data_IF_366281214038
#
_entry.id   IF_366281214038
#
_cell.length_a   1.000
_cell.length_b   1.000
_cell.length_c   1.000
_cell.angle_alpha   90.00
_cell.angle_beta   90.00
_cell.angle_gamma   90.00
#
_symmetry.space_group_name_H-M   'P 1'
#
loop_
_entity.id
_entity.type
_entity.pdbx_description
1 polymer ?
#
# COMPACT_ATOMS: atom_id res chain seq x y z
N UNK A 1 38.54 42.58 26.32
CA UNK A 1 38.56 42.23 24.91
C UNK A 1 38.26 40.63 25.06
N UNK A 2 36.86 40.22 24.24
CA UNK A 2 36.96 39.17 23.06
C UNK A 2 37.46 37.63 24.08
N UNK A 3 37.08 36.73 23.72
CA UNK A 3 35.50 36.31 22.91
C UNK A 3 35.40 35.07 23.21
N UNK A 4 34.49 34.84 23.52
CA UNK A 4 33.77 33.41 24.24
C UNK A 4 33.29 32.77 22.75
N UNK A 5 33.76 31.42 22.73
CA UNK A 5 33.95 30.52 21.73
C UNK A 5 32.85 29.04 22.67
N UNK A 6 31.62 29.25 22.89
CA UNK A 6 31.65 28.30 23.60
C UNK A 6 31.66 26.75 22.83
N UNK A 7 31.62 25.77 23.96
CA UNK A 7 31.95 24.41 23.53
C UNK A 7 31.12 23.81 22.46
N UNK A 8 31.55 23.05 21.81
CA UNK A 8 30.69 22.05 20.68
C UNK A 8 30.12 20.52 21.77
N UNK A 9 28.88 21.73 22.03
CA UNK A 9 27.46 20.83 22.27
C UNK A 9 28.04 19.55 21.57
N UNK A 10 28.28 18.47 21.38
CA UNK A 10 27.62 16.78 20.69
C UNK A 10 26.70 16.73 21.08
N UNK A 11 25.49 18.08 20.04
CA UNK A 11 23.96 17.43 20.02
C UNK A 11 23.60 16.39 19.74
N UNK A 12 23.02 15.40 20.54
CA UNK A 12 22.92 14.24 20.05
C UNK A 12 21.54 14.15 19.06
N UNK A 13 21.52 13.55 18.02
CA UNK A 13 21.25 13.48 16.64
C UNK A 13 19.94 12.57 17.53
N UNK A 14 18.57 13.09 17.13
CA UNK A 14 17.59 11.93 17.34
C UNK A 14 17.20 11.22 16.20
N UNK A 15 17.80 9.91 16.22
CA UNK A 15 17.73 8.86 15.37
C UNK A 15 16.15 8.62 15.37
N UNK A 16 14.97 8.42 14.89
CA UNK A 16 13.95 8.20 14.46
C UNK A 16 13.64 6.80 14.69
N UNK A 17 14.49 5.65 14.33
CA UNK A 17 14.72 4.20 14.43
C UNK A 17 14.70 3.82 13.01
N UNK A 18 14.47 4.75 11.69
CA UNK A 18 14.36 4.51 10.54
C UNK A 18 15.75 4.79 9.43
N UNK A 19 17.01 4.67 11.00
CA UNK A 19 18.13 5.60 10.05
C UNK A 19 18.38 6.82 9.34
N UNK A 20 17.34 7.50 9.63
CA UNK A 20 17.52 8.80 9.35
C UNK A 20 17.02 10.00 10.55
N UNK A 21 17.56 11.05 10.33
CA UNK A 21 17.08 11.90 11.60
C UNK A 21 17.18 13.42 10.70
N UNK A 22 16.17 14.49 11.47
CA UNK A 22 16.55 15.66 11.28
C UNK A 22 17.49 16.79 12.46
N UNK A 23 17.99 17.54 11.28
CA UNK A 23 18.81 18.83 12.14
C UNK A 23 20.28 18.02 11.70
N UNK A 24 20.95 17.44 10.88
CA UNK A 24 21.93 16.52 10.47
C UNK A 24 22.25 16.72 9.19
N UNK A 25 23.39 16.61 9.01
CA UNK A 25 24.45 16.42 7.82
C UNK A 25 25.83 15.13 7.76
N UNK A 26 25.96 15.06 6.77
CA UNK A 26 27.60 14.20 6.21
C UNK A 26 28.06 15.57 5.10
N UNK A 27 29.36 15.61 5.64
CA UNK A 27 30.50 16.29 4.86
C UNK A 27 30.65 15.54 3.67
N UNK A 28 30.83 16.15 2.56
CA UNK A 28 31.18 15.45 1.21
C UNK A 28 30.78 14.55 0.79
N UNK A 29 31.30 13.55 0.25
CA UNK A 29 30.82 12.54 -0.91
C UNK A 29 29.96 12.50 -1.54
N UNK A 30 29.29 13.94 -2.51
CA UNK A 30 28.51 13.96 -3.07
C UNK A 30 28.33 13.33 -4.70
N UNK A 31 27.82 12.07 -4.64
CA UNK A 31 27.85 11.64 -6.03
C UNK A 31 26.55 12.27 -7.22
N UNK A 32 25.69 12.24 -6.38
CA UNK A 32 24.58 13.10 -7.26
C UNK A 32 23.60 13.69 -6.75
N UNK A 33 22.77 14.55 -7.46
CA UNK A 33 21.66 15.56 -6.27
C UNK A 33 20.09 15.40 -7.51
N UNK A 34 19.41 15.83 -6.82
CA UNK A 34 17.94 15.50 -7.59
C UNK A 34 16.78 16.55 -6.39
N UNK A 35 16.32 17.56 -7.09
CA UNK A 35 15.02 18.10 -6.59
C UNK A 35 14.20 17.08 -5.79
N UNK A 36 13.63 16.96 -4.59
CA UNK A 36 12.39 16.27 -4.14
C UNK A 36 12.37 16.78 -2.57
N UNK A 37 11.28 16.33 -2.24
CA UNK A 37 11.14 16.71 -0.57
C UNK A 37 11.81 15.89 -0.01
N UNK A 38 12.11 16.35 1.29
CA UNK A 38 12.83 15.64 2.18
C UNK A 38 12.64 14.22 2.48
N UNK A 39 11.65 14.08 2.84
CA UNK A 39 11.51 12.95 3.46
C UNK A 39 11.02 11.79 2.22
N UNK A 40 11.25 12.07 0.60
CA UNK A 40 11.60 11.67 -0.42
C UNK A 40 13.28 10.91 -0.43
N UNK A 41 14.12 11.74 0.29
CA UNK A 41 15.67 11.76 -0.33
C UNK A 41 16.25 10.52 0.52
N UNK A 42 15.54 9.54 1.27
CA UNK A 42 15.97 8.74 1.76
C UNK A 42 15.68 7.34 0.67
N UNK A 43 15.04 7.74 -0.17
CA UNK A 43 13.99 6.82 -1.53
C UNK A 43 14.76 7.13 -2.62
N UNK A 44 15.39 7.99 -2.80
CA UNK A 44 16.13 8.72 -3.59
C UNK A 44 17.49 7.98 -3.61
N UNK A 45 18.10 7.98 -2.71
CA UNK A 45 19.22 6.99 -2.38
C UNK A 45 19.37 5.33 -2.66
N UNK A 46 18.53 5.37 -1.98
CA UNK A 46 18.38 3.44 -1.96
C UNK A 46 17.96 3.29 -3.63
N UNK A 47 17.25 4.34 -4.20
CA UNK A 47 17.65 3.98 -5.45
C UNK A 47 19.01 4.35 -6.93
N UNK A 48 19.59 4.89 -5.93
CA UNK A 48 20.69 5.56 -6.55
C UNK A 48 21.90 4.40 -6.26
N UNK A 49 22.54 3.37 -7.45
CA UNK A 49 23.38 2.81 -7.17
C UNK A 49 24.75 3.42 -6.97
N UNK A 50 25.26 3.00 -5.50
CA UNK A 50 26.74 3.15 -4.63
C UNK A 50 26.31 4.63 -3.74
N UNK A 51 25.03 4.52 -3.72
CA UNK A 51 24.58 5.71 -2.85
C UNK A 51 24.08 4.81 -1.07
N UNK A 52 25.14 5.53 -0.25
CA UNK A 52 25.21 4.43 0.86
C UNK A 52 24.73 5.96 2.10
N UNK A 53 24.29 7.02 2.06
CA UNK A 53 23.95 7.98 2.81
C UNK A 53 23.04 9.38 2.19
N UNK A 54 22.65 10.20 2.08
CA UNK A 54 22.36 11.29 2.01
C UNK A 54 22.08 12.32 3.02
N UNK A 55 22.09 13.49 2.02
CA UNK A 55 21.36 14.31 3.50
C UNK A 55 20.38 15.41 2.26
N UNK A 56 19.32 16.03 3.10
CA UNK A 56 18.41 17.16 2.18
C UNK A 56 18.63 18.29 2.70
N UNK A 57 18.42 19.64 1.92
CA UNK A 57 18.67 20.95 2.40
C UNK A 57 17.29 21.47 1.34
N UNK A 58 17.12 22.68 1.97
CA UNK A 58 16.09 23.85 1.17
C UNK A 58 16.97 24.47 0.11
N UNK A 59 17.91 23.83 -0.09
CA UNK A 59 18.74 24.52 -1.51
C UNK A 59 17.86 24.21 -2.58
N UNK A 60 17.51 25.38 -3.76
CA UNK A 60 16.56 25.17 -4.94
C UNK A 60 15.26 24.97 -4.44
N UNK A 61 14.51 24.98 -3.45
CA UNK A 61 13.43 24.86 -3.04
C UNK A 61 13.30 23.02 -2.53
N UNK A 62 14.32 22.36 -2.01
CA UNK A 62 14.47 21.35 -1.47
C UNK A 62 15.47 20.64 -2.83
N UNK A 63 16.60 19.77 -2.27
CA UNK A 63 17.49 19.20 -2.93
C UNK A 63 17.76 18.32 -1.76
N UNK A 64 18.04 16.60 -2.55
CA UNK A 64 18.36 15.40 -1.88
C UNK A 64 20.21 15.48 -2.16
N UNK A 65 21.07 15.39 -1.64
CA UNK A 65 22.20 15.29 -1.91
C UNK A 65 22.53 13.65 -1.74
N UNK A 66 22.94 12.85 -2.57
CA UNK A 66 23.15 11.86 -2.73
C UNK A 66 24.30 11.51 -2.44
N UNK A 67 24.88 10.31 -1.50
CA UNK A 67 26.43 10.65 -1.10
C UNK A 67 27.31 8.93 -1.29
N UNK A 68 28.50 8.69 -1.51
CA UNK A 68 29.16 7.72 -1.52
C UNK A 68 29.49 7.02 -0.48
N UNK A 69 30.59 6.15 -0.30
CA UNK A 69 31.22 5.32 1.02
C UNK A 69 31.11 5.06 2.38
N UNK A 70 31.75 4.56 3.16
CA UNK A 70 31.69 3.77 4.54
C UNK A 70 31.48 5.36 5.29
N UNK A 71 29.76 5.28 5.59
CA UNK A 71 29.91 5.40 6.89
C UNK A 71 28.37 5.31 7.97
N UNK A 72 28.48 5.88 8.90
CA UNK A 72 27.35 5.08 9.83
C UNK A 72 26.94 6.56 10.81
N UNK A 73 25.87 6.09 11.86
CA UNK A 73 25.09 7.00 12.47
C UNK A 73 25.85 8.13 13.07
N UNK A 74 27.32 6.97 13.36
CA UNK A 74 28.34 8.02 14.05
C UNK A 74 29.08 8.84 13.51
N UNK A 75 28.94 9.01 12.27
CA UNK A 75 29.61 10.29 11.44
C UNK A 75 28.86 11.34 11.40
N UNK A 76 27.43 11.16 11.99
CA UNK A 76 26.81 12.34 11.33
C UNK A 76 26.91 13.49 12.38
N UNK A 77 26.90 14.77 11.38
CA UNK A 77 27.26 15.57 12.44
C UNK A 77 25.81 16.79 12.78
N UNK A 78 25.64 16.89 13.65
CA UNK A 78 24.16 18.38 13.97
C UNK A 78 24.58 19.49 13.57
N UNK A 79 23.62 20.08 12.80
CA UNK A 79 23.68 20.99 12.26
C UNK A 79 22.37 22.31 12.73
N UNK A 80 22.36 23.51 12.76
CA UNK A 80 21.44 24.72 12.94
C UNK A 80 20.36 24.62 12.52
N UNK A 81 20.48 24.23 11.36
CA UNK A 81 19.09 23.84 10.65
C UNK A 81 18.92 22.77 10.86
N UNK A 82 17.26 23.60 11.58
CA UNK A 82 16.44 21.83 12.11
C UNK A 82 15.57 21.01 10.80
N UNK A 83 15.50 22.21 9.62
CA UNK A 83 14.79 21.45 8.48
C UNK A 83 15.88 20.47 7.56
N UNK A 84 16.98 20.59 7.92
CA UNK A 84 18.13 19.13 6.93
C UNK A 84 17.67 18.19 7.61
N UNK A 85 17.64 17.34 6.83
CA UNK A 85 17.40 15.42 7.15
C UNK A 85 18.39 14.70 6.47
N UNK A 86 19.21 14.11 7.33
CA UNK A 86 20.52 13.27 6.94
C UNK A 86 20.00 11.48 7.47
N UNK A 87 20.45 10.79 6.69
CA UNK A 87 20.31 9.66 6.82
C UNK A 87 21.61 8.27 6.19
N UNK A 88 21.86 7.34 6.47
CA UNK A 88 22.07 5.94 6.37
C UNK A 88 21.19 5.17 5.87
N UNK A 89 21.58 4.74 4.82
CA UNK A 89 20.97 3.33 3.95
C UNK A 89 21.73 2.09 4.14
N UNK A 90 21.44 1.55 4.70
CA UNK A 90 22.05 -0.11 5.20
C UNK A 90 22.33 -0.64 4.27
N UNK A 91 23.50 -1.46 3.97
CA UNK A 91 24.12 -1.96 3.07
C UNK A 91 23.88 -3.29 3.38
N UNK A 92 23.34 -3.83 2.99
CA UNK A 92 22.48 -5.52 3.29
C UNK A 92 23.70 -6.36 3.16
N UNK A 93 24.29 -6.73 4.30
CA UNK A 93 24.94 -7.93 4.40
C UNK A 93 24.85 -8.80 3.00
N UNK A 94 25.56 -9.70 1.98
CA UNK A 94 25.34 -10.78 1.65
C UNK A 94 25.96 -11.94 2.21
N UNK A 95 24.36 -12.54 2.03
CA UNK A 95 24.33 -13.87 3.09
C UNK A 95 24.61 -14.87 1.47
N UNK A 96 25.68 -15.58 1.65
CA UNK A 96 26.68 -16.22 1.07
C UNK A 96 24.94 -17.41 0.75
N UNK A 97 24.63 -17.46 -1.02
CA UNK A 97 24.29 -18.74 -1.46
C UNK A 97 24.35 -18.72 -2.41
N UNK A 98 24.86 -20.62 -3.18
CA UNK A 98 25.40 -20.55 -4.56
C UNK A 98 24.73 -19.98 -5.54
N UNK A 99 25.61 -20.47 -6.65
CA UNK A 99 25.59 -20.06 -8.11
C UNK A 99 23.70 -19.97 -8.41
N UNK A 100 23.66 -18.81 -9.36
CA UNK A 100 22.63 -18.91 -10.02
C UNK A 100 21.66 -17.84 -10.88
N UNK A 101 21.31 -16.98 -10.26
CA UNK A 101 20.25 -16.27 -10.14
C UNK A 101 20.87 -14.29 -10.50
N UNK A 102 20.37 -13.80 -11.49
CA UNK A 102 20.71 -12.27 -11.76
C UNK A 102 20.61 -11.81 -10.80
N UNK A 103 21.97 -10.74 -10.55
CA UNK A 103 21.43 -9.85 -9.20
C UNK A 103 20.38 -8.45 -9.77
N UNK A 104 20.15 -8.59 -10.99
CA UNK A 104 18.87 -7.74 -12.02
C UNK A 104 17.67 -7.84 -11.05
N UNK A 105 17.06 -9.16 -10.34
CA UNK A 105 15.88 -10.32 -10.62
C UNK A 105 15.83 -9.90 -9.01
N UNK A 106 17.06 -10.07 -8.47
CA UNK A 106 17.13 -10.54 -6.44
C UNK A 106 17.28 -8.62 -5.92
N UNK A 107 17.17 -8.08 -6.77
CA UNK A 107 16.74 -6.72 -6.17
C UNK A 107 15.55 -5.41 -6.40
N UNK A 108 14.95 -6.73 -7.20
CA UNK A 108 13.59 -6.49 -7.36
C UNK A 108 12.83 -7.09 -5.89
N UNK A 109 13.32 -8.35 -5.58
CA UNK A 109 12.66 -8.70 -4.52
C UNK A 109 12.96 -8.53 -2.63
N UNK A 110 14.03 -7.45 -2.40
CA UNK A 110 14.81 -6.54 -1.36
C UNK A 110 13.88 -5.44 -0.67
N UNK A 111 13.26 -4.87 -1.04
CA UNK A 111 12.62 -4.00 -0.74
C UNK A 111 11.32 -4.81 -0.22
N UNK A 112 10.83 -3.88 1.68
CA UNK A 112 10.00 -5.35 1.97
C UNK A 112 8.48 -5.09 1.09
N UNK A 113 8.64 -6.13 -0.29
CA UNK A 113 7.72 -5.53 -0.89
C UNK A 113 6.00 -5.65 -0.32
N UNK A 114 4.96 -4.66 -0.58
CA UNK A 114 4.23 -5.01 0.07
C UNK A 114 3.20 -6.31 -0.42
N UNK A 115 3.06 -7.49 0.15
CA UNK A 115 2.91 -8.54 0.14
C UNK A 115 0.71 -8.99 0.37
N UNK A 116 0.30 -9.33 -0.41
CA UNK A 116 -1.57 -9.86 -0.41
C UNK A 116 -1.21 -10.95 -0.05
N UNK A 117 -1.69 -11.82 0.61
CA UNK A 117 -2.03 -13.43 0.49
C UNK A 117 -3.85 -13.49 0.38
N UNK A 118 -3.83 -13.63 -0.73
CA UNK A 118 -5.23 -13.73 -1.55
C UNK A 118 -5.33 -15.62 -0.78
N UNK A 119 -6.82 -15.82 -0.44
CA UNK A 119 -7.33 -16.96 -0.24
C UNK A 119 -8.54 -17.00 -0.79
N UNK A 120 -9.17 -18.59 -1.25
CA UNK A 120 -10.11 -18.79 -1.41
C UNK A 120 -10.94 -19.68 -0.17
N UNK A 121 -11.61 -19.57 -0.13
CA UNK A 121 -12.44 -19.88 1.25
C UNK A 121 -13.71 -20.39 0.26
N UNK A 122 -14.18 -20.20 -0.48
CA UNK A 122 -15.24 -21.28 -1.52
C UNK A 122 -15.23 -22.34 -1.87
N UNK A 123 -16.05 -23.18 -2.40
CA UNK A 123 -16.04 -24.38 -2.95
C UNK A 123 -15.51 -24.50 -4.43
N UNK A 124 -15.71 -23.36 -5.26
CA UNK A 124 -15.34 -23.37 -6.87
C UNK A 124 -13.82 -22.36 -7.00
N UNK A 125 -12.86 -23.17 -7.58
CA UNK A 125 -12.04 -22.33 -8.23
C UNK A 125 -12.22 -20.97 -9.09
N UNK A 126 -11.30 -19.75 -8.06
CA UNK A 126 -11.62 -17.98 -8.64
C UNK A 126 -10.48 -17.91 -9.19
N UNK A 127 -10.71 -16.49 -10.01
CA UNK A 127 -9.65 -15.88 -10.65
C UNK A 127 -9.90 -14.38 -10.11
N UNK A 128 -8.34 -13.83 -9.87
CA UNK A 128 -9.09 -12.43 -8.80
C UNK A 128 -7.74 -11.36 -9.70
N UNK A 129 -8.25 -10.42 -10.05
CA UNK A 129 -7.71 -9.22 -11.30
C UNK A 129 -7.29 -8.51 -9.78
N UNK A 130 -6.13 -8.07 -10.43
CA UNK A 130 -5.88 -6.32 -9.18
C UNK A 130 -5.88 -5.57 -10.18
N UNK A 131 -6.27 -4.56 -10.27
CA UNK A 131 -6.79 -3.07 -10.96
C UNK A 131 -6.44 -2.07 -9.92
N UNK A 132 -5.15 -1.38 -10.41
CA UNK A 132 -4.25 -0.12 -10.28
C UNK A 132 -5.20 1.01 -10.53
N UNK A 133 -5.24 1.98 -9.46
CA UNK A 133 -6.12 3.36 -9.83
C UNK A 133 -5.50 4.20 -11.05
N UNK A 134 -5.91 4.51 -11.75
CA UNK A 134 -5.24 5.16 -12.87
C UNK A 134 -5.36 7.17 -13.08
N UNK A 135 -6.48 6.93 -11.87
CA UNK A 135 -6.36 9.06 -11.51
C UNK A 135 -7.79 8.69 -10.49
N UNK A 136 -8.08 9.88 -10.21
CA UNK A 136 -9.11 10.21 -9.37
C UNK A 136 -10.80 10.36 -10.11
N UNK A 137 -11.37 8.96 -9.20
CA UNK A 137 -12.35 8.94 -9.67
C UNK A 137 -12.54 7.81 -11.35
N UNK A 138 -12.17 7.44 -11.54
CA UNK A 138 -11.53 6.22 -12.73
C UNK A 138 -10.70 5.24 -12.37
N UNK A 139 -11.76 3.92 -12.22
CA UNK A 139 -10.97 2.74 -12.09
C UNK A 139 -10.75 2.02 -13.00
N UNK A 140 -9.08 1.38 -13.20
CA UNK A 140 -8.82 0.81 -14.42
C UNK A 140 -9.73 -0.22 -14.62
N UNK A 141 -10.35 -0.79 -15.69
CA UNK A 141 -10.66 -2.15 -16.10
C UNK A 141 -9.81 -3.34 -16.51
N UNK A 142 -8.33 -2.62 -16.76
CA UNK A 142 -7.54 -3.21 -17.06
C UNK A 142 -6.46 -4.18 -16.26
N UNK A 143 -6.58 -5.31 -15.52
CA UNK A 143 -5.89 -6.28 -14.61
C UNK A 143 -4.26 -5.57 -14.91
N UNK A 144 -3.40 -5.40 -13.79
CA UNK A 144 -2.01 -5.45 -14.07
C UNK A 144 -1.54 -7.06 -13.83
N UNK A 145 -2.39 -7.87 -13.05
CA UNK A 145 -2.23 -8.86 -12.58
C UNK A 145 -3.38 -9.47 -12.56
N UNK A 146 -3.56 -11.11 -12.47
CA UNK A 146 -3.92 -12.20 -12.54
C UNK A 146 -3.82 -12.97 -11.91
N UNK A 147 -4.55 -13.59 -10.68
CA UNK A 147 -4.10 -14.72 -10.21
C UNK A 147 -5.44 -16.04 -9.85
N UNK A 148 -5.22 -17.30 -10.33
CA UNK A 148 -6.25 -18.24 -10.13
C UNK A 148 -5.92 -18.99 -9.11
N UNK A 149 -6.99 -18.82 -8.27
CA UNK A 149 -6.58 -19.78 -6.66
C UNK A 149 -7.89 -21.04 -6.43
N UNK A 150 -7.49 -21.73 -6.19
CA UNK A 150 -8.06 -23.39 -5.82
C UNK A 150 -9.17 -23.22 -4.62
N UNK A 151 -10.07 -23.99 -4.10
CA UNK A 151 -10.53 -23.89 -2.94
C UNK A 151 -9.42 -24.42 -2.17
N UNK A 152 -9.86 -23.83 -0.89
CA UNK A 152 -8.94 -23.96 0.18
C UNK A 152 -7.69 -23.29 -0.16
N UNK A 153 -6.87 -22.59 -1.09
CA UNK A 153 -5.49 -22.39 -1.46
C UNK A 153 -5.30 -21.19 -1.08
N UNK A 154 -4.01 -20.33 -0.90
CA UNK A 154 -3.92 -19.28 -0.57
C UNK A 154 -2.69 -19.17 -1.53
N UNK A 155 -2.46 -17.93 -2.28
CA UNK A 155 -1.53 -17.48 -3.19
C UNK A 155 -1.55 -16.04 -2.38
N UNK A 156 -0.06 -15.82 -2.22
CA UNK A 156 0.86 -14.56 -2.41
C UNK A 156 0.91 -13.29 -3.61
N UNK A 157 1.14 -11.91 -3.37
CA UNK A 157 1.03 -11.49 -4.60
C UNK A 157 1.68 -10.56 -3.95
N UNK A 158 3.17 -9.88 -4.50
CA UNK A 158 3.20 -8.46 -4.21
C UNK A 158 3.11 -7.71 -5.27
N UNK A 159 3.68 -6.52 -4.02
CA UNK A 159 2.66 -5.30 -4.99
C UNK A 159 3.59 -4.09 -4.73
N UNK A 160 4.00 -3.30 -5.75
CA UNK A 160 4.82 -1.80 -5.38
C UNK A 160 4.38 -1.25 -4.55
N UNK A 161 5.88 -0.54 -4.02
CA UNK A 161 5.59 0.65 -3.04
C UNK A 161 4.49 1.52 -3.40
N UNK A 162 3.66 2.13 -2.50
CA UNK A 162 2.22 2.80 -3.05
C UNK A 162 1.59 3.01 -3.94
N UNK A 163 1.24 1.05 -4.19
CA UNK A 163 0.55 0.58 -4.92
C UNK A 163 -1.34 0.73 -4.18
N UNK A 164 -2.01 1.46 -4.50
CA UNK A 164 -3.36 1.80 -4.87
C UNK A 164 -4.51 1.31 -6.11
N UNK A 165 -5.04 0.35 -5.35
CA UNK A 165 -6.10 0.07 -6.14
C UNK A 165 -6.75 -1.09 -5.62
N UNK A 166 -7.80 -2.03 -6.08
CA UNK A 166 -8.26 -2.56 -6.20
C UNK A 166 -7.91 -4.37 -6.49
N UNK A 167 -8.63 -5.30 -5.79
CA UNK A 167 -8.32 -6.92 -5.98
C UNK A 167 -10.01 -6.86 -6.07
N UNK A 168 -10.29 -7.41 -7.29
CA UNK A 168 -11.96 -8.68 -7.85
C UNK A 168 -11.97 -9.53 -7.98
N UNK A 169 -12.85 -10.30 -7.67
CA UNK A 169 -13.04 -11.79 -8.03
C UNK A 169 -13.75 -11.72 -9.63
N UNK A 170 -13.37 -11.97 -10.22
CA UNK A 170 -13.58 -12.06 -12.01
C UNK A 170 -14.60 -13.28 -12.55
N UNK A 171 -15.71 -13.75 -11.81
CA UNK A 171 -16.88 -14.08 -12.35
C UNK A 171 -17.24 -13.55 -13.57
N UNK A 172 -17.07 -12.37 -14.01
CA UNK A 172 -17.16 -12.28 -15.60
C UNK A 172 -16.53 -11.12 -16.23
N UNK A 173 -16.76 -10.19 -16.62
CA UNK A 173 -16.15 -8.69 -17.07
C UNK A 173 -15.78 -7.91 -15.99
N UNK A 174 -14.17 -7.30 -16.36
CA UNK A 174 -14.26 -6.66 -15.10
C UNK A 174 -15.02 -5.31 -14.79
N UNK A 175 -16.16 -4.72 -15.22
CA UNK A 175 -17.16 -3.92 -15.38
C UNK A 175 -18.57 -4.38 -14.92
N UNK A 176 -18.25 -5.85 -14.64
CA UNK A 176 -19.36 -6.59 -14.46
C UNK A 176 -19.77 -5.95 -12.74
N UNK A 177 -20.95 -6.69 -11.84
CA UNK A 177 -21.13 -6.19 -10.86
C UNK A 177 -20.41 -7.13 -9.96
N UNK A 178 -19.64 -6.72 -8.44
CA UNK A 178 -18.57 -6.97 -7.94
C UNK A 178 -18.36 -6.40 -6.61
N UNK A 179 -18.16 -7.23 -5.71
CA UNK A 179 -17.26 -6.87 -4.70
C UNK A 179 -16.23 -6.63 -4.62
N UNK A 180 -15.53 -5.21 -4.74
CA UNK A 180 -14.04 -4.85 -4.29
C UNK A 180 -13.35 -5.00 -2.95
N UNK A 181 -11.94 -5.63 -2.99
CA UNK A 181 -11.46 -4.91 -2.05
C UNK A 181 -10.45 -3.95 -2.42
N UNK A 182 -10.44 -2.81 -1.84
CA UNK A 182 -9.68 -1.87 -2.15
C UNK A 182 -8.85 -1.52 -1.07
N UNK A 183 -7.49 -1.30 -1.56
CA UNK A 183 -6.34 -1.25 -0.89
C UNK A 183 -5.50 -0.02 -1.18
N UNK A 184 -4.69 1.08 -0.24
CA UNK A 184 -3.49 1.55 -0.38
C UNK A 184 -2.57 1.09 0.31
N UNK A 185 -1.27 0.57 -0.41
CA UNK A 185 -0.15 0.64 0.69
C UNK A 185 0.45 2.05 0.85
N UNK A 186 1.40 2.03 1.85
CA UNK A 186 2.07 3.22 2.04
C UNK A 186 1.93 4.82 1.55
N UNK A 187 0.04 4.32 1.90
CA UNK A 187 -0.57 6.17 2.17
C UNK A 187 0.39 6.93 3.04
N UNK A 188 -0.93 7.51 3.39
CA UNK A 188 -0.52 8.97 4.52
C UNK A 188 -0.26 8.20 5.54
N UNK A 189 0.87 8.09 6.29
CA UNK A 189 1.74 8.03 7.59
C UNK A 189 2.10 6.84 7.26
N UNK A 190 2.38 6.38 5.66
CA UNK A 190 2.90 5.11 5.61
C UNK A 190 2.27 3.80 6.00
N UNK A 191 1.14 4.04 6.12
CA UNK A 191 -0.18 3.50 6.11
C UNK A 191 -0.33 2.57 5.06
N UNK A 192 -0.89 1.27 5.57
CA UNK A 192 -1.84 0.57 4.88
C UNK A 192 -3.44 0.97 4.96
N UNK A 193 -4.08 1.19 4.10
CA UNK A 193 -5.77 1.62 4.09
C UNK A 193 -6.31 0.24 3.13
N UNK A 194 -7.55 -0.42 4.26
CA UNK A 194 -7.91 -1.51 3.07
C UNK A 194 -9.42 -1.08 3.32
N UNK A 195 -10.72 -1.39 2.37
CA UNK A 195 -11.76 -1.45 2.75
C UNK A 195 -12.75 -2.61 1.88
N UNK A 196 -13.63 -2.77 1.98
CA UNK A 196 -14.34 -3.46 1.51
C UNK A 196 -15.85 -2.97 0.70
N UNK A 197 -16.11 -2.98 -0.33
CA UNK A 197 -16.89 -1.86 -1.07
C UNK A 197 -17.56 -2.52 -1.92
N UNK A 198 -18.99 -2.65 -1.80
CA UNK A 198 -20.25 -2.64 -2.59
C UNK A 198 -20.98 -1.97 -3.25
N UNK A 199 -20.35 -0.36 -3.77
CA UNK A 199 -20.17 0.16 -4.58
C UNK A 199 -21.03 0.42 -5.57
N UNK A 200 -20.14 -0.85 -6.39
CA UNK A 200 -20.25 -1.72 -7.55
C UNK A 200 -20.64 -2.92 -7.80
N UNK A 201 -21.38 -3.69 -7.00
CA UNK A 201 -22.19 -4.76 -7.00
C UNK A 201 -21.48 -5.89 -5.95
N UNK A 202 -21.72 -6.85 -6.09
CA UNK A 202 -21.69 -7.82 -5.37
C UNK A 202 -21.31 -9.18 -5.61
N UNK A 203 -20.68 -10.08 -6.32
CA UNK A 203 -20.19 -11.75 -6.07
C UNK A 203 -19.67 -12.60 -5.62
N UNK A 204 -19.18 -12.12 -4.24
CA UNK A 204 -18.78 -12.36 -2.83
C UNK A 204 -18.24 -12.05 -1.75
N UNK A 205 -18.24 -12.74 -0.69
CA UNK A 205 -17.95 -12.08 0.55
C UNK A 205 -16.64 -12.01 0.79
N UNK A 206 -16.15 -10.63 1.41
CA UNK A 206 -14.52 -11.06 1.73
C UNK A 206 -14.30 -10.24 2.67
N UNK A 207 -12.99 -10.50 3.09
CA UNK A 207 -12.73 -10.16 4.50
C UNK A 207 -10.63 -10.12 4.53
N UNK A 208 -10.72 -8.60 4.56
CA UNK A 208 -9.37 -8.39 5.07
C UNK A 208 -8.43 -8.48 6.21
N UNK A 209 -7.63 -8.81 6.47
CA UNK A 209 -6.86 -9.01 7.97
C UNK A 209 -5.40 -8.35 7.60
N UNK A 210 -4.85 -7.77 8.99
CA UNK A 210 -3.26 -7.69 9.04
C UNK A 210 -2.79 -9.42 9.69
N UNK A 211 -1.37 -9.23 9.23
CA UNK A 211 -0.56 -10.53 10.13
C UNK A 211 -0.31 -10.31 11.58
N UNK A 212 -0.36 -8.89 11.49
CA UNK A 212 -0.35 -8.46 13.31
C UNK A 212 -1.48 -8.68 13.76
N UNK A 213 -3.07 -9.05 13.36
CA UNK A 213 -4.08 -9.43 13.96
C UNK A 213 -4.73 -8.18 14.64
N UNK A 214 -4.62 -6.91 14.28
CA UNK A 214 -4.68 -5.82 14.91
C UNK A 214 -6.05 -5.09 13.84
N UNK A 215 -5.84 -5.29 12.40
CA UNK A 215 -7.24 -5.38 11.56
C UNK A 215 -7.80 -6.34 11.18
N UNK A 216 -9.19 -6.67 10.97
CA UNK A 216 -9.96 -7.41 10.48
C UNK A 216 -11.59 -6.45 9.86
N UNK A 217 -11.50 -6.50 8.51
CA UNK A 217 -12.69 -5.44 8.53
C UNK A 217 -13.37 -6.68 7.03
N UNK A 218 -14.50 -6.19 6.62
CA UNK A 218 -15.53 -6.90 5.63
C UNK A 218 -16.57 -8.17 6.55
N UNK A 219 -16.77 -9.02 5.68
CA UNK A 219 -18.18 -9.96 5.83
C UNK A 219 -18.13 -11.25 5.29
N UNK A 220 -18.89 -12.59 5.78
CA UNK A 220 -18.25 -13.41 5.21
C UNK A 220 -19.76 -13.61 4.59
N UNK A 221 -21.00 -13.33 4.83
CA UNK A 221 -22.01 -13.52 4.49
C UNK A 221 -22.82 -13.46 2.84
N UNK A 222 -23.22 -14.70 2.50
CA UNK A 222 -23.46 -14.50 1.23
C UNK A 222 -24.80 -13.88 1.00
N UNK A 223 -25.00 -11.94 0.62
CA UNK A 223 -26.01 -11.31 0.21
C UNK A 223 -26.65 -11.46 -0.55
N UNK A 224 -26.55 -12.39 -1.33
CA UNK A 224 -27.73 -13.00 -2.67
C UNK A 224 -28.33 -13.99 -1.84
N UNK A 225 -28.49 -14.70 -0.88
CA UNK A 225 -29.83 -15.73 -0.07
C UNK A 225 -30.32 -14.83 0.07
N UNK A 226 -30.51 -13.68 0.87
CA UNK A 226 -31.59 -12.95 1.26
C UNK A 226 -31.93 -12.02 0.95
N UNK A 227 -31.33 -11.54 -0.51
CA UNK A 227 -31.91 -10.26 -1.83
C UNK A 227 -32.84 -10.32 -1.99
N UNK A 228 -33.52 -9.01 -2.22
CA UNK A 228 -35.01 -9.13 -2.74
C UNK A 228 -34.57 -9.73 -4.40
N UNK A 229 -35.23 -10.42 -5.35
CA UNK A 229 -35.35 -10.70 -6.28
C UNK A 229 -35.10 -9.63 -7.44
N UNK A 230 -35.33 -8.70 -7.12
CA UNK A 230 -35.21 -7.48 -8.53
C UNK A 230 -33.89 -6.53 -8.18
N UNK A 231 -32.86 -7.31 -7.21
CA UNK A 231 -31.78 -6.79 -7.06
C UNK A 231 -30.40 -7.91 -7.57
N UNK A 232 -31.22 -9.13 -8.03
CA UNK A 232 -30.32 -10.05 -8.24
C UNK A 232 -30.77 -10.04 -10.03
N UNK A 233 -29.13 -9.72 -10.70
CA UNK A 233 -28.27 -9.86 -12.15
C UNK A 233 -28.39 -10.80 -12.07
N UNK A 234 -27.35 -10.74 -13.94
CA UNK A 234 -27.13 -12.06 -14.11
C UNK A 234 -25.65 -11.01 -14.57
N UNK A 235 -24.60 -11.16 -14.03
CA UNK A 235 -22.93 -11.01 -14.75
C UNK A 235 -22.89 -11.77 -16.12
N UNK A 236 -22.18 -11.18 -17.15
CA UNK A 236 -21.39 -11.13 -18.66
C UNK A 236 -21.37 -12.68 -18.78
N UNK A 237 -20.97 -13.55 -17.44
CA UNK A 237 -21.28 -15.11 -17.87
C UNK A 237 -22.32 -16.25 -17.40
N UNK A 238 -23.28 -14.90 -16.84
CA UNK A 238 -24.75 -15.63 -16.47
C UNK A 238 -24.58 -16.11 -14.99
N UNK A 239 -23.68 -15.85 -13.97
CA UNK A 239 -23.64 -16.11 -12.67
C UNK A 239 -24.77 -15.20 -11.92
N UNK A 240 -25.35 -15.32 -11.04
CA UNK A 240 -26.15 -14.32 -10.10
C UNK A 240 -25.26 -13.46 -9.22
N UNK A 241 -25.35 -12.02 -9.78
CA UNK A 241 -24.69 -11.09 -8.71
C UNK A 241 -25.62 -9.99 -8.02
N UNK A 242 -25.38 -9.34 -6.76
CA UNK A 242 -25.90 -8.11 -6.71
C UNK A 242 -26.01 -6.69 -7.55
N UNK A 243 -26.71 -6.37 -7.92
CA UNK A 243 -26.24 -5.20 -8.59
C UNK A 243 -25.58 -3.66 -7.67
N UNK A 244 -25.53 -3.06 -8.45
CA UNK A 244 -24.17 -1.86 -7.61
C UNK A 244 -25.50 -0.73 -6.65
N UNK A 245 -24.74 -0.18 -5.38
CA UNK A 245 -25.46 0.97 -5.34
C UNK A 245 -25.51 2.07 -5.72
N UNK A 246 -24.58 2.16 -6.49
CA UNK A 246 -24.27 3.25 -7.63
C UNK A 246 -23.96 2.97 -8.85
N UNK A 247 -24.48 2.72 -9.91
CA UNK A 247 -24.03 2.27 -11.28
C UNK A 247 -23.30 3.29 -12.01
N UNK A 248 -22.46 2.96 -12.82
CA UNK A 248 -21.32 3.97 -13.47
C UNK A 248 -22.52 4.68 -14.66
N UNK A 249 -23.40 4.64 -14.95
CA UNK A 249 -24.46 5.44 -15.65
C UNK A 249 -25.00 6.43 -14.29
N UNK A 250 -24.40 6.78 -13.22
CA UNK A 250 -25.08 7.38 -12.10
C UNK A 250 -26.12 7.22 -11.05
N UNK A 251 -26.59 8.47 -10.24
CA UNK A 251 -28.03 8.12 -9.23
C UNK A 251 -27.41 6.47 -8.37
N UNK A 252 -28.28 6.73 -7.15
CA UNK A 252 -28.14 5.98 -5.90
C UNK A 252 -29.12 5.16 -5.59
N UNK A 253 -29.18 3.52 -5.78
CA UNK A 253 -30.05 2.63 -5.35
C UNK A 253 -30.56 2.20 -3.53
N UNK A 254 -31.19 3.63 -3.02
CA UNK A 254 -30.90 3.80 -1.73
C UNK A 254 -31.78 2.64 -1.19
N UNK A 255 -33.00 2.05 -1.48
CA UNK A 255 -33.64 0.55 -0.81
C UNK A 255 -32.37 -0.50 -0.83
N UNK A 256 -31.42 -0.51 -1.68
CA UNK A 256 -30.51 -1.75 -1.96
C UNK A 256 -29.69 -1.29 -0.68
N UNK A 257 -29.40 -0.02 -0.48
CA UNK A 257 -28.49 0.68 0.38
C UNK A 257 -28.77 0.22 2.11
N UNK A 258 -30.30 0.10 2.11
CA UNK A 258 -30.99 -0.17 3.28
C UNK A 258 -30.65 -1.63 3.53
N UNK A 259 -30.73 -2.55 2.23
CA UNK A 259 -30.98 -4.10 2.81
C UNK A 259 -29.15 -4.22 2.88
N UNK A 260 -28.04 -3.64 2.34
CA UNK A 260 -26.76 -3.84 3.20
C UNK A 260 -26.31 -3.20 4.10
N UNK A 261 -27.33 -1.78 4.38
CA UNK A 261 -26.98 -1.55 6.45
C UNK A 261 -27.62 -2.34 7.23
N UNK A 262 -28.67 -3.15 6.67
CA UNK A 262 -29.18 -4.06 7.89
C UNK A 262 -28.13 -5.62 7.66
N UNK A 263 -27.48 -5.83 7.10
CA UNK A 263 -27.13 -7.22 6.75
C UNK A 263 -25.27 -7.27 6.69
N UNK A 264 -25.08 -6.10 6.53
CA UNK A 264 -23.42 -5.76 6.79
C UNK A 264 -23.35 -4.97 8.32
N UNK A 265 -22.44 -5.31 9.08
CA UNK A 265 -22.12 -4.51 10.31
C UNK A 265 -21.45 -2.73 9.86
N UNK A 266 -22.26 -1.76 10.48
CA UNK A 266 -21.26 -1.10 10.74
C UNK A 266 -19.92 -0.63 10.57
N UNK A 267 -19.28 0.33 9.34
CA UNK A 267 -17.58 0.07 9.33
C UNK A 267 -16.95 -1.22 8.25
N UNK A 268 -17.52 -2.49 8.28
CA UNK A 268 -17.68 -3.48 7.67
C UNK A 268 -17.54 -3.34 6.10
N UNK A 269 -17.82 -1.98 5.42
CA UNK A 269 -18.15 -2.15 3.89
C UNK A 269 -18.16 -0.64 3.91
N UNK A 270 -17.95 -0.10 2.72
CA UNK A 270 -18.84 0.90 1.64
C UNK A 270 -19.99 1.04 0.95
N UNK A 271 -20.79 1.02 1.64
CA UNK A 271 -22.33 0.64 0.83
C UNK A 271 -22.42 2.48 0.04
N UNK A 272 -22.08 2.92 0.65
CA UNK A 272 -21.82 4.61 -0.40
C UNK A 272 -20.47 5.13 -0.37
N UNK A 273 -20.16 6.00 -1.29
CA UNK A 273 -18.89 7.58 -1.24
C UNK A 273 -18.50 7.42 0.26
N UNK A 274 -19.40 8.32 1.03
CA UNK A 274 -19.01 9.14 2.11
C UNK A 274 -19.17 8.08 3.03
N UNK A 275 -18.90 6.84 3.39
CA UNK A 275 -18.91 5.79 4.27
C UNK A 275 -17.36 5.78 5.03
N UNK A 276 -16.74 6.44 4.71
CA UNK A 276 -15.37 6.90 5.68
C UNK A 276 -15.10 6.06 6.98
N UNK A 277 -16.32 5.76 7.61
CA UNK A 277 -15.75 4.75 8.81
C UNK A 277 -15.13 3.77 8.28
N UNK A 278 -15.68 3.18 7.04
CA UNK A 278 -15.49 1.54 6.72
C UNK A 278 -14.05 1.81 6.07
N UNK A 279 -12.91 2.45 5.71
CA UNK A 279 -11.48 2.92 5.49
C UNK A 279 -10.97 2.10 7.14
N UNK A 280 -9.80 1.24 6.78
CA UNK A 280 -9.26 0.83 8.31
C UNK A 280 -7.67 0.75 7.66
N UNK A 281 -6.96 1.04 8.70
CA UNK A 281 -5.56 1.31 8.86
C UNK A 281 -4.59 0.48 9.33
N UNK A 282 -3.77 0.28 8.85
CA UNK A 282 -2.53 -0.51 9.55
C UNK A 282 -1.19 -0.21 9.25
N UNK A 283 -0.44 -0.53 10.01
CA UNK A 283 1.12 -0.26 9.64
C UNK A 283 1.56 -1.38 9.19
N UNK A 284 1.11 -2.74 8.73
CA UNK A 284 1.38 -4.06 7.97
C UNK A 284 2.11 -3.53 6.86
N UNK A 285 2.52 -4.07 6.09
CA UNK A 285 3.00 -4.38 4.76
C UNK A 285 2.40 -5.69 4.25
N UNK A 286 1.99 -6.77 4.92
CA UNK A 286 1.48 -8.10 4.48
C UNK A 286 -0.30 -7.86 5.01
N UNK A 287 -0.84 -8.06 3.76
CA UNK A 287 -2.19 -8.12 4.37
C UNK A 287 -2.96 -9.44 3.94
N UNK A 288 -3.53 -10.39 5.16
CA UNK A 288 -4.68 -11.13 3.91
C UNK A 288 -6.07 -11.04 3.52
N UNK A 289 -6.31 -11.01 2.31
CA UNK A 289 -7.75 -11.13 1.84
C UNK A 289 -8.51 -12.43 1.55
N UNK A 290 -9.68 -13.06 2.19
CA UNK A 290 -10.21 -13.91 2.11
C UNK A 290 -11.58 -13.74 1.33
N UNK A 291 -11.52 -14.55 -0.05
CA UNK A 291 -12.70 -14.50 -0.52
C UNK A 291 -13.46 -15.63 -0.42
N UNK A 292 -14.96 -15.17 -0.20
CA UNK A 292 -15.92 -16.77 0.21
C UNK A 292 -16.66 -16.86 -1.36
#
# INVERSE_FOLDING_TARGET
MNSVYAGFVKRNIAWNGNNWAMGCDFADNDMKSVQVRGEDCSGRCAETAGCTHFVWTKWNGGTCWMKKGSVSKNDAIATNDQDMVCGVVSSSRPISVANGYSIQLMKLFLRSSNTINVSNRGSQPISVGFFKNTGANQPSFVAEKAINISPGETLSASLAHGWEGRLQKLTGAPHDPATWAEIHFNAWQDMTFCDISLIRGFNGAMVFSSVDGRLRTGFTNDLRQRAPSKYKVKESKGYDVLQPTEPYTGGRNDELVAYYRENVSKGNAYIIPDDHSSSHGTTDKKINLEIY
#
